data_IF_729547396912
#
_entry.id   IF_729547396912
#
_cell.length_a   1.000
_cell.length_b   1.000
_cell.length_c   1.000
_cell.angle_alpha   90.00
_cell.angle_beta   90.00
_cell.angle_gamma   90.00
#
_symmetry.space_group_name_H-M   'P 1'
#
loop_
_entity.id
_entity.type
_entity.pdbx_description
1 polymer ?
#
# COMPACT_ATOMS: atom_id res chain seq x y z
N UNK A 1 -32.15 0.89 -20.51
CA UNK A 1 -31.86 2.08 -20.24
C UNK A 1 -30.43 2.51 -20.34
N UNK A 2 -29.85 3.59 -21.62
CA UNK A 2 -28.55 3.31 -22.09
C UNK A 2 -28.08 3.85 -20.99
N UNK A 3 -26.57 2.70 -20.89
CA UNK A 3 -25.20 3.45 -20.15
C UNK A 3 -24.52 4.65 -21.27
N UNK A 4 -24.05 5.41 -20.19
CA UNK A 4 -23.73 6.62 -20.80
C UNK A 4 -22.08 5.98 -20.27
N UNK A 5 -21.35 5.97 -21.22
CA UNK A 5 -19.97 6.00 -21.48
C UNK A 5 -19.09 6.84 -21.09
N UNK A 6 -18.68 7.42 -20.24
CA UNK A 6 -17.51 8.31 -19.36
C UNK A 6 -16.22 8.64 -20.66
N UNK A 7 -16.08 9.53 -21.45
CA UNK A 7 -14.58 9.33 -22.12
C UNK A 7 -14.14 10.24 -21.23
N UNK A 8 -12.97 8.97 -20.91
CA UNK A 8 -11.92 8.98 -20.62
C UNK A 8 -10.90 8.34 -21.66
N UNK A 9 -9.87 8.81 -22.48
CA UNK A 9 -9.24 9.02 -23.30
C UNK A 9 -9.22 7.89 -23.49
N UNK A 10 -9.87 6.40 -24.66
CA UNK A 10 -9.43 5.70 -24.51
C UNK A 10 -8.30 5.44 -25.82
N UNK A 11 -7.42 5.28 -25.49
CA UNK A 11 -6.24 5.26 -26.17
C UNK A 11 -6.69 4.17 -27.36
N UNK A 12 -6.44 4.58 -29.09
CA UNK A 12 -7.14 4.01 -29.56
C UNK A 12 -6.23 2.36 -29.82
N UNK A 13 -7.53 1.62 -29.45
CA UNK A 13 -7.48 0.19 -29.56
C UNK A 13 -7.25 -0.30 -28.02
N UNK A 14 -6.76 0.35 -26.98
CA UNK A 14 -6.94 -0.17 -25.64
C UNK A 14 -8.43 -0.85 -25.19
N UNK A 15 -8.38 -1.83 -25.05
CA UNK A 15 -9.86 -2.50 -23.62
C UNK A 15 -9.77 -2.11 -22.54
N UNK A 16 -10.75 -1.61 -21.71
CA UNK A 16 -11.02 -1.43 -20.22
C UNK A 16 -11.12 -2.70 -19.45
N UNK A 17 -10.08 -2.86 -18.84
CA UNK A 17 -10.54 -4.59 -18.06
C UNK A 17 -10.59 -4.02 -17.05
N UNK A 18 -11.43 -4.39 -15.79
CA UNK A 18 -11.56 -4.64 -14.75
C UNK A 18 -11.36 -5.83 -13.98
N UNK A 19 -10.21 -5.79 -12.91
CA UNK A 19 -9.60 -6.73 -12.07
C UNK A 19 -10.16 -6.84 -11.12
N UNK A 20 -10.90 -6.11 -10.37
CA UNK A 20 -11.47 -6.51 -9.14
C UNK A 20 -13.04 -6.19 -8.64
N UNK A 21 -13.99 -6.39 -7.61
CA UNK A 21 -15.25 -6.04 -7.91
C UNK A 21 -15.65 -5.67 -6.46
N UNK A 22 -14.78 -5.51 -5.61
CA UNK A 22 -14.90 -5.74 -4.31
C UNK A 22 -15.34 -4.15 -4.07
N UNK A 23 -16.46 -4.08 -2.51
CA UNK A 23 -16.57 -2.55 -2.06
C UNK A 23 -15.32 -2.00 -1.11
N UNK A 24 -14.38 -1.61 -1.98
CA UNK A 24 -13.05 -1.39 -1.43
C UNK A 24 -12.44 -0.21 -2.41
N UNK A 25 -11.99 0.95 -1.99
CA UNK A 25 -10.73 1.34 -2.90
C UNK A 25 -9.21 0.61 -3.06
N UNK A 26 -8.97 1.24 -3.78
CA UNK A 26 -7.46 0.54 -4.63
C UNK A 26 -6.47 1.55 -4.90
N UNK A 27 -6.29 2.40 -3.52
CA UNK A 27 -5.13 3.56 -3.80
C UNK A 27 -3.85 3.18 -4.63
N UNK A 28 -3.52 3.31 -5.47
CA UNK A 28 -1.89 2.94 -6.24
C UNK A 28 -1.29 4.52 -6.11
N UNK A 29 -0.05 3.76 -5.51
CA UNK A 29 0.69 4.53 -5.67
C UNK A 29 1.01 5.32 -6.84
N UNK A 30 1.93 7.13 -7.70
CA UNK A 30 1.91 7.39 -8.67
C UNK A 30 3.26 7.03 -9.48
N UNK A 31 3.43 6.06 -8.60
CA UNK A 31 5.08 5.50 -9.27
C UNK A 31 5.11 3.73 -8.66
N UNK A 32 5.76 2.92 -9.52
CA UNK A 32 6.33 1.71 -8.75
C UNK A 32 5.66 0.59 -8.30
N UNK A 33 4.27 0.91 -8.76
CA UNK A 33 2.83 -0.42 -8.89
C UNK A 33 2.94 -1.87 -9.10
N UNK A 34 3.52 -1.83 -9.82
CA UNK A 34 3.92 -3.16 -11.17
C UNK A 34 5.19 -4.05 -10.58
N UNK A 35 5.07 -5.06 -10.18
CA UNK A 35 6.01 -6.16 -10.02
C UNK A 35 7.11 -5.81 -11.07
N UNK A 36 8.28 -6.52 -10.57
CA UNK A 36 9.33 -6.65 -11.61
C UNK A 36 8.69 -7.10 -12.97
N UNK A 37 8.15 -8.79 -12.90
CA UNK A 37 7.13 -9.56 -13.78
C UNK A 37 6.19 -8.98 -14.46
N UNK A 38 5.94 -7.77 -14.20
CA UNK A 38 4.57 -6.85 -14.66
C UNK A 38 3.35 -8.24 -14.27
N UNK A 39 3.44 -8.74 -13.64
CA UNK A 39 2.15 -9.73 -13.16
C UNK A 39 1.08 -9.27 -12.11
N UNK A 40 1.99 -7.99 -11.06
CA UNK A 40 1.03 -7.78 -9.73
C UNK A 40 1.11 -6.12 -9.82
N UNK A 41 -0.15 -5.72 -9.13
CA UNK A 41 -0.45 -4.65 -8.58
C UNK A 41 -0.02 -4.52 -7.82
N UNK A 42 0.75 -3.72 -6.69
CA UNK A 42 0.26 -2.86 -5.48
C UNK A 42 -0.31 -1.80 -4.83
N UNK A 43 -1.56 -1.90 -4.02
CA UNK A 43 -2.31 -0.94 -3.53
C UNK A 43 -2.67 -1.06 -2.27
N UNK A 44 -3.14 0.47 -1.80
CA UNK A 44 -3.73 -0.09 -0.19
C UNK A 44 -5.53 0.63 -0.19
N UNK A 45 -5.76 0.20 0.48
CA UNK A 45 -7.49 0.06 0.55
C UNK A 45 -8.12 1.18 1.11
N UNK A 46 -7.43 2.17 1.21
CA UNK A 46 -7.81 3.55 2.34
C UNK A 46 -8.99 4.25 1.44
N UNK A 47 -9.90 4.53 2.66
CA UNK A 47 -11.32 5.53 1.69
C UNK A 47 -10.89 6.98 1.07
N UNK A 48 -9.32 7.64 1.59
CA UNK A 48 -9.13 8.69 1.31
C UNK A 48 -7.75 8.99 1.21
N UNK A 49 -7.06 9.77 1.12
CA UNK A 49 -5.58 10.45 0.79
C UNK A 49 -5.11 10.43 2.64
N UNK A 50 -6.00 11.35 3.18
CA UNK A 50 -6.05 11.69 4.56
C UNK A 50 -6.36 10.08 5.77
N UNK A 51 -6.83 9.70 5.19
CA UNK A 51 -6.85 8.20 5.80
C UNK A 51 -6.05 7.34 6.05
N UNK A 52 -5.05 7.44 6.04
CA UNK A 52 -3.68 6.68 5.74
C UNK A 52 -3.65 6.13 7.27
N UNK A 53 -3.79 7.25 8.46
CA UNK A 53 -3.94 6.15 9.43
C UNK A 53 -4.46 5.10 10.35
N UNK A 54 -5.91 5.54 9.69
CA UNK A 54 -7.04 4.46 9.51
C UNK A 54 -6.85 2.82 8.63
N UNK A 55 -5.77 3.01 7.69
CA UNK A 55 -5.82 1.73 7.11
C UNK A 55 -4.63 0.63 7.45
N UNK A 56 -5.38 -0.23 7.52
CA UNK A 56 -4.42 -1.56 8.30
C UNK A 56 -3.74 -2.67 7.27
N UNK A 57 -3.84 -2.81 5.90
CA UNK A 57 -3.27 -3.47 4.79
C UNK A 57 -2.74 -2.64 3.94
N UNK A 58 -1.64 -3.48 3.21
CA UNK A 58 -1.09 -3.48 1.75
C UNK A 58 -1.56 -4.69 1.17
N UNK A 59 -2.15 -4.97 0.23
CA UNK A 59 -2.57 -5.76 -0.63
C UNK A 59 -1.63 -5.67 -2.33
N UNK A 60 -1.81 -7.01 -2.75
CA UNK A 60 -1.79 -6.66 -4.58
C UNK A 60 -3.04 -7.61 -5.35
N UNK A 61 -2.75 -7.29 -6.96
CA UNK A 61 -3.98 -7.88 -7.17
C UNK A 61 -2.75 -8.39 -8.47
N UNK A 62 -3.37 -9.41 -8.83
CA UNK A 62 -2.77 -10.50 -10.13
C UNK A 62 -3.29 -9.99 -11.00
N UNK A 63 -2.56 -9.36 -12.59
CA UNK A 63 -3.59 -8.84 -13.29
C UNK A 63 -4.21 -9.46 -14.30
N UNK A 64 -3.36 -11.01 -14.33
CA UNK A 64 -4.15 -12.01 -15.84
C UNK A 64 -5.20 -12.55 -15.08
N UNK A 65 -5.22 -12.99 -13.44
CA UNK A 65 -6.09 -13.60 -13.15
C UNK A 65 -7.28 -12.53 -12.00
N UNK A 66 -7.09 -11.46 -11.71
CA UNK A 66 -7.97 -10.83 -10.54
C UNK A 66 -7.11 -10.94 -9.21
N UNK A 67 -6.75 -12.53 -9.53
CA UNK A 67 -6.82 -12.85 -7.83
C UNK A 67 -5.72 -11.80 -6.89
N UNK A 68 -6.14 -11.78 -5.65
CA UNK A 68 -5.11 -10.77 -5.00
C UNK A 68 -4.97 -11.39 -3.65
N UNK A 69 -3.49 -10.67 -3.15
CA UNK A 69 -3.26 -10.94 -1.78
C UNK A 69 -2.67 -9.78 -0.90
N UNK A 70 -3.06 -10.06 0.39
CA UNK A 70 -2.66 -9.33 1.65
C UNK A 70 -1.22 -9.82 1.79
N UNK A 71 -0.54 -8.51 1.42
CA UNK A 71 0.86 -8.59 1.69
C UNK A 71 1.54 -8.45 3.29
N UNK A 72 0.84 -7.09 3.83
CA UNK A 72 0.95 -6.61 4.92
C UNK A 72 -0.44 -6.73 5.77
N UNK A 73 -0.11 -6.67 7.09
CA UNK A 73 -1.67 -6.19 8.23
C UNK A 73 -0.78 -5.55 9.08
N UNK A 74 -0.96 -4.29 9.43
CA UNK A 74 -0.85 -3.70 10.56
C UNK A 74 -0.82 -4.38 11.78
N UNK A 75 -0.35 -4.98 12.95
CA UNK A 75 -0.50 -4.87 14.08
C UNK A 75 -0.96 -3.78 14.66
N UNK A 76 -1.66 -4.37 15.99
CA UNK A 76 -2.05 -3.37 16.92
C UNK A 76 -3.20 -2.19 16.61
N UNK A 77 -3.03 -2.84 15.24
CA UNK A 77 -4.01 -1.27 14.39
C UNK A 77 -5.37 -0.88 15.30
N UNK A 78 -5.34 0.42 15.86
CA UNK A 78 -6.62 1.12 16.20
C UNK A 78 -7.05 2.71 15.63
N UNK A 79 -8.10 2.70 16.30
CA UNK A 79 -9.01 4.34 16.13
C UNK A 79 -7.99 5.37 15.60
N UNK A 80 -6.68 5.67 16.29
CA UNK A 80 -5.42 6.38 15.88
C UNK A 80 -4.57 5.99 15.26
N UNK A 81 -4.34 4.91 15.26
CA UNK A 81 -3.28 4.24 13.83
C UNK A 81 -3.01 3.29 14.86
N UNK A 82 -1.57 2.66 14.27
CA UNK A 82 -0.41 3.14 13.28
C UNK A 82 -1.85 2.29 11.85
N UNK A 83 -1.71 3.04 10.84
CA UNK A 83 -1.90 2.76 9.40
C UNK A 83 -0.55 2.69 8.49
N UNK A 84 -0.89 2.09 7.56
CA UNK A 84 0.12 1.94 6.25
C UNK A 84 -0.57 2.51 4.63
N UNK A 85 0.00 2.73 3.92
CA UNK A 85 -0.24 3.27 2.56
C UNK A 85 0.95 3.16 1.80
N UNK A 86 0.57 3.85 0.82
CA UNK A 86 1.11 4.46 -0.37
C UNK A 86 2.55 2.82 -0.96
N UNK A 87 2.19 1.66 -1.05
CA UNK A 87 3.17 1.20 -1.53
C UNK A 87 3.87 1.17 -2.77
N UNK A 88 5.00 0.66 -3.38
CA UNK A 88 5.62 0.70 -4.41
C UNK A 88 6.82 -0.76 -4.26
N UNK A 89 6.70 -0.96 -5.11
CA UNK A 89 7.71 -2.26 -5.67
C UNK A 89 9.25 -1.78 -5.84
N UNK A 90 10.04 -2.77 -5.26
CA UNK A 90 11.48 -2.84 -6.11
C UNK A 90 11.52 -2.98 -7.46
N UNK A 91 12.21 -2.19 -8.46
CA UNK A 91 12.49 -2.41 -9.56
C UNK A 91 12.69 -3.88 -10.14
N UNK A 92 13.42 -4.74 -9.26
CA UNK A 92 14.44 -5.42 -9.57
C UNK A 92 13.89 -6.72 -9.01
N UNK A 93 13.34 -6.49 -7.66
CA UNK A 93 13.23 -7.78 -6.51
C UNK A 93 11.99 -7.40 -6.09
N UNK A 94 11.76 -9.23 -5.49
CA UNK A 94 9.88 -9.21 -4.88
C UNK A 94 9.88 -8.39 -3.57
N UNK A 95 10.25 -7.17 -3.64
CA UNK A 95 10.52 -6.54 -2.17
C UNK A 95 9.46 -5.20 -2.62
N UNK A 96 8.64 -5.17 -1.36
CA UNK A 96 7.89 -4.06 -1.66
C UNK A 96 8.11 -2.55 -0.30
N UNK A 97 8.15 -1.65 -0.40
CA UNK A 97 8.27 -0.51 0.29
C UNK A 97 7.14 0.19 0.78
N UNK A 98 6.69 0.66 1.68
CA UNK A 98 5.68 1.38 2.10
C UNK A 98 5.64 2.67 3.27
N UNK A 99 4.68 3.50 3.40
CA UNK A 99 4.86 4.51 4.71
C UNK A 99 4.00 3.40 5.60
N UNK A 100 4.57 3.58 6.61
CA UNK A 100 3.74 2.71 7.74
C UNK A 100 3.97 4.04 9.18
N UNK A 101 2.66 3.93 9.88
CA UNK A 101 2.96 4.77 11.02
C UNK A 101 4.10 4.24 12.18
N UNK A 102 3.79 5.23 13.14
CA UNK A 102 4.68 4.48 14.20
C UNK A 102 3.94 3.43 15.10
N UNK A 103 4.49 2.04 15.96
CA UNK A 103 3.67 1.29 16.18
C UNK A 103 3.11 1.91 17.88
N UNK A 104 3.58 3.05 18.41
CA UNK A 104 2.96 3.36 19.33
C UNK A 104 1.95 4.45 19.15
N UNK A 105 1.23 4.35 18.17
CA UNK A 105 -0.27 5.14 18.18
C UNK A 105 -1.21 5.05 18.71
N UNK A 106 -1.83 5.93 20.02
CA UNK A 106 -2.89 5.95 21.05
C UNK A 106 -3.27 6.78 20.82
N UNK A 107 -4.24 7.42 21.62
CA UNK A 107 -4.89 8.67 21.70
C UNK A 107 -4.14 10.73 21.64
N UNK A 108 -3.11 10.28 22.53
CA UNK A 108 -1.87 11.38 22.69
C UNK A 108 -1.25 11.42 21.86
N UNK A 109 -0.89 10.44 21.26
CA UNK A 109 0.10 10.49 19.85
C UNK A 109 -0.35 9.49 18.90
N UNK A 110 -1.39 10.10 18.26
CA UNK A 110 -1.99 9.46 16.81
C UNK A 110 -0.79 9.65 15.81
N UNK A 111 -1.12 8.49 14.77
CA UNK A 111 -0.93 9.02 13.67
C UNK A 111 -0.67 10.02 13.06
N UNK A 112 0.49 10.37 12.43
CA UNK A 112 0.37 11.82 11.75
C UNK A 112 1.82 11.86 10.01
N UNK A 113 2.02 12.76 10.04
CA UNK A 113 3.20 13.51 8.97
C UNK A 113 4.23 12.64 9.46
N UNK A 114 4.36 13.47 10.68
CA UNK A 114 5.69 13.41 11.45
C UNK A 114 6.21 12.10 12.00
N UNK A 115 4.93 11.43 11.96
CA UNK A 115 4.59 10.11 12.99
C UNK A 115 4.88 9.00 11.98
N UNK A 116 5.43 8.75 11.12
CA UNK A 116 5.77 7.62 10.08
C UNK A 116 7.26 7.47 9.55
N UNK A 117 7.43 5.78 9.25
CA UNK A 117 8.64 5.57 8.81
C UNK A 117 8.37 4.54 7.52
N UNK A 118 9.45 4.24 7.01
CA UNK A 118 9.60 3.43 5.51
C UNK A 118 9.51 1.74 6.02
N UNK A 119 8.70 0.90 5.77
CA UNK A 119 8.66 -0.27 5.99
C UNK A 119 8.85 -0.92 4.91
N UNK A 120 9.44 -2.33 4.48
CA UNK A 120 9.62 -3.02 3.94
C UNK A 120 8.98 -4.67 3.74
N UNK A 121 8.45 -5.18 2.88
CA UNK A 121 8.22 -6.78 3.24
C UNK A 121 8.74 -7.04 2.05
N UNK A 122 9.36 -8.54 2.03
CA UNK A 122 9.54 -9.33 1.18
C UNK A 122 9.10 -10.52 0.88
N UNK A 123 8.44 -10.91 -0.35
CA UNK A 123 7.77 -12.04 -0.77
C UNK A 123 8.25 -13.01 -0.58
N UNK A 124 9.75 -13.23 -0.53
CA UNK A 124 10.30 -14.39 -0.38
C UNK A 124 10.37 -14.37 1.19
N UNK A 125 9.63 -13.53 1.93
CA UNK A 125 9.83 -13.95 3.92
C UNK A 125 8.58 -13.61 4.32
N UNK A 126 7.15 -14.15 3.75
CA UNK A 126 6.03 -13.27 4.12
C UNK A 126 5.77 -13.33 5.29
N UNK A 127 5.07 -12.08 5.39
CA UNK A 127 4.84 -11.78 7.15
C UNK A 127 6.16 -10.91 7.91
N UNK A 128 7.02 -11.18 7.40
CA UNK A 128 8.54 -10.48 8.02
C UNK A 128 8.21 -8.92 7.50
N UNK A 129 8.04 -7.93 7.84
CA UNK A 129 8.27 -6.50 7.85
C UNK A 129 9.47 -5.55 8.57
N UNK A 130 10.66 -4.97 7.45
CA UNK A 130 11.53 -4.44 8.40
C UNK A 130 11.79 -3.25 7.97
N UNK A 131 11.92 -2.68 8.96
CA UNK A 131 12.31 -0.86 9.07
C UNK A 131 13.43 -0.60 8.23
N UNK A 132 13.20 0.27 7.46
CA UNK A 132 14.37 1.02 6.39
C UNK A 132 14.83 2.18 6.96
N UNK A 133 14.42 2.90 8.17
CA UNK A 133 14.74 4.01 8.37
C UNK A 133 16.22 3.50 9.50
N UNK A 134 16.97 4.33 8.52
CA UNK A 134 17.96 4.38 9.96
C UNK A 134 18.17 5.30 10.52
N UNK A 135 16.90 5.07 11.60
CA UNK A 135 17.12 6.49 12.91
C UNK A 135 17.65 5.61 14.46
N UNK A 136 18.75 6.32 14.52
CA UNK A 136 19.00 6.52 15.91
C UNK A 136 18.46 6.67 16.66
N UNK A 137 17.81 6.04 17.95
CA UNK A 137 16.58 6.28 18.64
C UNK A 137 17.49 6.14 19.99
N UNK A 138 18.29 5.54 20.40
CA UNK A 138 19.39 4.69 21.14
C UNK A 138 20.59 5.45 21.73
N UNK A 139 20.51 6.23 23.13
CA UNK A 139 22.15 7.08 22.81
C UNK A 139 23.49 5.87 22.93
N UNK A 140 24.13 6.21 22.55
CA UNK A 140 24.66 7.58 21.82
C UNK A 140 24.54 7.68 20.84
N UNK A 141 24.18 8.77 20.18
CA UNK A 141 23.43 8.78 18.52
C UNK A 141 24.42 9.00 18.11
N UNK A 142 24.76 8.14 16.84
CA UNK A 142 25.55 7.86 15.85
C UNK A 142 25.29 8.39 14.29
#
# INVERSE_FOLDING_TARGET
MNGKSSPLFAYRGAEVRQLTSDLQNHYLSPYGVFSPDNQWLVYDPRTAEAAMGSNPVIEKVNIATGQREVLYRVPNQNEYGPGCGTPTWHPLENKIIFIHGLDNADHDRPYDLHRRTCVMVDEANPGIATRLDARDVTVPFS
#
